data_IF_333189256652
#
_entry.id   IF_333189256652
#
_cell.length_a   1.000
_cell.length_b   1.000
_cell.length_c   1.000
_cell.angle_alpha   90.00
_cell.angle_beta   90.00
_cell.angle_gamma   90.00
#
_symmetry.space_group_name_H-M   'P 1'
#
loop_
_entity.id
_entity.type
_entity.pdbx_description
1 polymer ?
#
# COMPACT_ATOMS: atom_id res chain seq x y z
N UNK A 1 2.25 -2.19 12.08
CA UNK A 1 1.67 -2.31 10.83
C UNK A 1 0.20 -2.29 10.46
N UNK A 2 -0.96 -1.89 9.45
CA UNK A 2 -1.86 -1.91 9.98
C UNK A 2 -2.96 -3.45 10.24
N UNK A 3 -4.00 -3.41 10.82
CA UNK A 3 -4.79 -4.74 11.21
C UNK A 3 -5.50 -5.23 10.27
N UNK A 4 -6.08 -3.98 9.17
CA UNK A 4 -6.52 -3.73 8.02
C UNK A 4 -5.93 -4.15 6.94
N UNK A 5 -5.95 -4.63 5.54
CA UNK A 5 -5.94 -3.88 4.16
C UNK A 5 -6.29 -3.19 3.66
N UNK A 6 -7.52 -4.03 3.29
CA UNK A 6 -8.92 -3.61 2.11
C UNK A 6 -9.77 -2.74 2.86
N UNK A 7 -10.15 -1.55 2.29
CA UNK A 7 -11.14 -0.97 2.29
C UNK A 7 -11.82 0.13 0.86
N UNK A 8 -13.21 -0.24 0.98
CA UNK A 8 -13.40 1.03 -0.32
C UNK A 8 -13.21 2.26 -0.17
N UNK A 9 -12.92 2.84 1.15
CA UNK A 9 -12.13 4.37 1.20
C UNK A 9 -10.81 4.17 1.16
N UNK A 10 -10.35 2.92 0.91
CA UNK A 10 -8.66 2.75 1.37
C UNK A 10 -8.18 2.71 2.43
N UNK A 11 -6.99 2.69 3.01
CA UNK A 11 -6.57 2.20 4.41
C UNK A 11 -5.46 3.29 4.67
N UNK A 12 -5.94 4.27 5.77
CA UNK A 12 -4.97 5.46 6.38
C UNK A 12 -3.58 4.84 7.17
N UNK A 13 -2.52 5.08 7.30
CA UNK A 13 -1.93 5.01 8.26
C UNK A 13 -0.49 5.87 8.67
N UNK A 14 0.60 5.63 9.34
CA UNK A 14 1.75 6.36 10.09
C UNK A 14 3.04 5.51 9.82
N UNK A 15 3.88 5.95 9.04
CA UNK A 15 5.15 5.00 8.83
C UNK A 15 5.95 5.47 10.25
N UNK A 16 7.03 5.40 10.42
CA UNK A 16 7.88 5.30 11.73
C UNK A 16 7.94 5.70 11.95
N UNK A 17 8.86 7.08 10.88
CA UNK A 17 8.79 8.69 10.77
C UNK A 17 7.31 8.88 10.67
N UNK A 18 7.00 10.01 11.54
CA UNK A 18 5.33 10.65 11.89
C UNK A 18 5.51 11.19 10.48
N UNK A 19 6.70 12.09 10.39
CA UNK A 19 6.62 13.32 9.22
C UNK A 19 5.98 12.27 7.20
N UNK A 20 5.68 11.00 7.75
CA UNK A 20 5.14 10.59 6.67
C UNK A 20 4.20 9.36 7.13
N UNK A 21 3.16 9.58 5.60
CA UNK A 21 2.16 8.92 6.34
C UNK A 21 1.58 8.18 5.08
N UNK A 22 1.01 7.19 4.57
CA UNK A 22 0.69 6.10 3.74
C UNK A 22 -1.07 6.01 3.56
N UNK A 23 -1.22 5.96 2.31
CA UNK A 23 -2.77 5.16 1.95
C UNK A 23 -2.78 3.94 0.94
N UNK A 24 -3.39 3.23 1.61
CA UNK A 24 -3.27 1.47 0.93
C UNK A 24 -4.79 1.62 0.20
N UNK A 25 -5.23 1.75 -1.34
CA UNK A 25 -5.87 1.56 -1.90
C UNK A 25 -5.83 0.15 -2.78
N UNK A 26 -6.82 -0.59 -2.67
CA UNK A 26 -7.30 -1.64 -3.34
C UNK A 26 -8.26 -1.62 -4.38
N UNK A 27 -8.70 -0.51 -4.41
CA UNK A 27 -9.61 -0.12 -5.77
C UNK A 27 -9.41 -0.12 -7.08
N UNK A 28 -9.82 0.10 -8.37
CA UNK A 28 -9.41 0.59 -8.81
C UNK A 28 -8.05 -0.10 -9.85
N UNK A 29 -7.13 -1.17 -9.19
CA UNK A 29 -6.05 -1.81 -9.55
C UNK A 29 -5.90 -2.07 -10.77
N UNK A 30 -4.81 -1.95 -11.33
CA UNK A 30 -4.52 -2.74 -12.91
C UNK A 30 -4.24 -4.12 -12.97
N UNK A 31 -4.83 -5.14 -13.60
CA UNK A 31 -4.27 -6.21 -14.04
C UNK A 31 -2.75 -5.97 -13.53
N UNK A 32 -1.98 -6.80 -13.07
CA UNK A 32 -0.34 -6.78 -13.02
C UNK A 32 0.34 -6.05 -12.29
N UNK A 33 -0.55 -5.09 -11.63
CA UNK A 33 -0.24 -3.79 -10.54
C UNK A 33 -0.20 -4.80 -9.09
N UNK A 34 -0.26 -6.11 -8.60
CA UNK A 34 -0.18 -6.42 -7.77
C UNK A 34 -1.99 -6.82 -6.75
N UNK A 35 -2.58 -5.78 -6.92
CA UNK A 35 -3.67 -5.99 -6.64
C UNK A 35 -4.11 -4.43 -5.09
N UNK A 36 -3.40 -4.10 -5.27
CA UNK A 36 -2.78 -2.63 -4.53
C UNK A 36 -2.56 -1.71 -5.27
N UNK A 37 -2.24 -0.13 -4.42
CA UNK A 37 -1.41 0.91 -4.82
C UNK A 37 -0.72 1.47 -3.48
N UNK A 38 -0.18 1.62 -3.06
CA UNK A 38 0.01 2.76 -1.86
C UNK A 38 0.66 3.53 -2.39
N UNK A 39 0.02 4.85 -1.75
CA UNK A 39 0.52 6.46 -2.00
C UNK A 39 0.92 6.67 -0.45
N UNK A 40 1.78 7.38 -0.69
CA UNK A 40 3.18 8.07 0.11
C UNK A 40 3.15 9.25 0.53
N UNK A 41 2.81 10.19 1.75
CA UNK A 41 2.73 11.04 1.87
C UNK A 41 3.72 11.68 2.90
N UNK A 42 4.12 13.26 2.68
CA UNK A 42 4.65 14.26 3.66
C UNK A 42 3.77 14.56 4.57
N UNK A 43 3.98 15.24 5.63
CA UNK A 43 3.51 16.02 6.38
C UNK A 43 2.55 17.21 6.41
N UNK A 44 2.83 17.73 5.16
CA UNK A 44 2.03 18.67 4.07
C UNK A 44 1.19 17.87 3.18
N UNK A 45 1.26 16.62 3.59
CA UNK A 45 0.06 15.71 2.78
C UNK A 45 0.59 15.69 1.06
N UNK A 46 1.47 16.79 0.68
CA UNK A 46 2.11 16.05 -0.44
C UNK A 46 2.53 14.83 -0.68
N UNK A 47 1.83 13.95 -1.63
CA UNK A 47 2.44 12.82 -2.26
C UNK A 47 3.81 12.64 -2.68
N UNK A 48 4.56 11.98 -2.31
CA UNK A 48 6.16 11.99 -2.94
C UNK A 48 6.28 10.70 -3.05
N UNK A 49 5.33 9.80 -3.35
CA UNK A 49 5.61 8.56 -4.47
C UNK A 49 4.21 7.42 -4.35
N UNK A 50 4.30 6.53 -5.09
CA UNK A 50 3.17 6.04 -5.36
C UNK A 50 3.99 4.71 -5.68
N UNK A 51 3.63 3.41 -5.12
CA UNK A 51 4.11 2.06 -5.11
C UNK A 51 2.87 0.93 -5.64
N UNK A 52 3.77 0.26 -6.49
CA UNK A 52 2.38 -0.89 -6.84
C UNK A 52 2.69 -1.46 -6.38
N UNK A 53 1.83 -3.24 -6.06
CA UNK A 53 1.32 -3.80 -4.58
C UNK A 53 2.67 -4.65 -5.44
N UNK A 54 3.48 -4.78 -6.66
CA UNK A 54 4.57 -5.51 -6.70
C UNK A 54 5.43 -4.88 -6.54
N UNK A 55 5.84 -3.70 -5.57
CA UNK A 55 6.80 -3.04 -5.35
C UNK A 55 7.24 -1.94 -6.38
N UNK A 56 6.81 -1.59 -7.43
CA UNK A 56 7.15 -1.06 -8.56
C UNK A 56 6.59 0.68 -8.24
N UNK A 57 8.08 1.63 -8.33
CA UNK A 57 7.79 2.67 -8.04
C UNK A 57 7.14 3.56 -9.32
N UNK A 58 6.01 4.24 -9.10
CA UNK A 58 5.55 4.92 -10.32
C UNK A 58 6.32 6.58 -10.56
N UNK A 59 6.02 6.95 -11.59
CA UNK A 59 7.05 7.94 -12.18
C UNK A 59 6.64 8.99 -11.88
N UNK A 60 5.20 8.96 -11.99
CA UNK A 60 4.27 10.47 -11.82
C UNK A 60 3.00 9.95 -11.69
N UNK A 61 2.33 10.94 -10.67
CA UNK A 61 1.09 11.31 -10.88
C UNK A 61 0.12 12.46 -10.45
N UNK A 62 -0.92 12.46 -10.99
CA UNK A 62 -1.73 14.00 -11.26
C UNK A 62 -0.73 15.12 -12.19
N UNK A 63 -0.17 14.77 -12.80
CA UNK A 63 1.17 15.85 -13.89
C UNK A 63 1.77 16.03 -12.58
N UNK A 64 1.98 15.26 -11.83
CA UNK A 64 3.43 15.82 -10.66
C UNK A 64 4.46 15.11 -10.64
N UNK A 65 5.97 15.22 -10.92
CA UNK A 65 7.15 14.28 -10.68
C UNK A 65 6.91 13.57 -9.47
N UNK A 66 7.09 12.07 -9.11
CA UNK A 66 6.99 11.80 -7.97
C UNK A 66 8.97 11.21 -7.85
N UNK A 67 9.17 11.44 -6.63
CA UNK A 67 10.25 10.84 -5.79
C UNK A 67 10.64 9.61 -6.47
N UNK A 68 11.86 9.37 -6.92
CA UNK A 68 12.96 7.68 -7.50
C UNK A 68 12.90 7.40 -5.86
N UNK A 69 13.11 5.87 -5.94
CA UNK A 69 13.54 5.06 -4.46
C UNK A 69 14.88 6.09 -4.27
N UNK A 70 15.77 6.18 -5.10
CA UNK A 70 17.38 6.93 -4.57
C UNK A 70 17.03 8.28 -3.84
N UNK A 71 16.17 8.98 -4.15
CA UNK A 71 15.83 10.21 -3.51
C UNK A 71 15.07 10.08 -2.04
N UNK A 72 14.62 8.65 -1.62
CA UNK A 72 13.72 8.50 -0.52
C UNK A 72 14.61 8.08 0.61
N UNK A 73 14.35 8.68 1.74
CA UNK A 73 15.26 8.07 2.94
C UNK A 73 15.30 6.72 3.16
N UNK A 74 16.50 6.21 3.41
CA UNK A 74 16.73 4.60 3.48
C UNK A 74 15.72 3.90 4.75
N UNK A 75 15.51 4.87 5.64
CA UNK A 75 14.61 4.07 6.56
C UNK A 75 12.56 4.10 6.26
N UNK A 76 12.55 5.09 5.58
CA UNK A 76 11.33 5.16 4.41
C UNK A 76 11.44 4.45 3.50
N UNK A 77 12.16 3.57 2.77
CA UNK A 77 12.36 2.86 2.25
C UNK A 77 12.25 1.04 2.52
N UNK A 78 12.72 0.89 3.50
CA UNK A 78 12.80 -0.56 4.58
C UNK A 78 11.45 -0.14 5.18
N UNK A 79 10.65 0.56 5.52
CA UNK A 79 9.43 0.47 6.19
C UNK A 79 7.84 0.34 4.76
N UNK A 80 8.33 1.19 3.82
CA UNK A 80 7.12 1.18 2.20
C UNK A 80 7.01 -0.14 1.95
N UNK A 81 8.82 -1.45 1.63
CA UNK A 81 8.67 -2.79 1.46
C UNK A 81 8.28 -3.31 2.21
N UNK A 82 8.28 -3.28 3.99
CA UNK A 82 8.27 -4.22 4.63
C UNK A 82 6.20 -4.32 4.62
N UNK A 83 5.80 -2.24 4.61
CA UNK A 83 4.40 -2.49 3.68
C UNK A 83 3.49 -3.21 3.11
N UNK A 84 4.45 -3.17 1.89
CA UNK A 84 4.29 -3.83 0.71
C UNK A 84 3.85 -5.58 1.26
N UNK A 85 5.39 -6.24 1.67
CA UNK A 85 5.06 -7.41 1.95
C UNK A 85 3.95 -8.06 2.59
N UNK A 86 3.42 -7.17 3.64
CA UNK A 86 2.55 -7.52 4.72
C UNK A 86 0.67 -7.29 4.13
N UNK A 87 0.91 -5.93 3.20
CA UNK A 87 0.00 -6.14 2.76
C UNK A 87 -0.64 -7.03 1.66
N UNK A 88 0.71 -7.43 0.62
CA UNK A 88 0.43 -8.73 -0.48
C UNK A 88 0.14 -10.13 0.34
N UNK A 89 0.85 -10.13 1.79
CA UNK A 89 0.55 -11.28 3.05
C UNK A 89 -0.93 -11.62 3.12
N UNK A 90 -1.37 -10.62 3.31
CA UNK A 90 -2.81 -10.48 4.18
C UNK A 90 -4.02 -10.40 3.15
N UNK A 91 -3.75 -9.76 2.34
CA UNK A 91 -4.33 -9.54 0.93
C UNK A 91 -4.95 -10.75 -0.26
N UNK A 92 -3.60 -11.82 0.07
CA UNK A 92 -3.87 -13.53 -0.04
C UNK A 92 -4.46 -14.10 0.40
N UNK A 93 -3.85 -13.83 2.02
CA UNK A 93 -4.80 -14.80 2.84
C UNK A 93 -6.61 -14.40 3.09
N UNK A 94 -6.56 -13.22 2.95
CA UNK A 94 -8.17 -12.76 2.95
C UNK A 94 -8.80 -13.88 2.02
N UNK A 95 -8.25 -14.24 0.81
CA UNK A 95 -8.87 -14.70 -0.05
C UNK A 95 -9.76 -16.55 0.28
N UNK A 96 -8.27 -17.68 1.17
CA UNK A 96 -8.93 -18.27 1.57
C UNK A 96 -9.87 -18.66 3.12
N UNK A 97 -10.23 -17.43 3.30
CA UNK A 97 -11.37 -17.49 4.66
C UNK A 97 -12.41 -17.54 4.44
N UNK A 98 -13.23 -17.58 3.59
CA UNK A 98 -14.39 -17.78 3.07
C UNK A 98 -14.97 -19.06 2.13
N UNK A 99 -14.96 -20.20 3.07
CA UNK A 99 -15.25 -21.29 2.76
C UNK A 99 -15.06 -22.10 3.70
N UNK A 100 -16.15 -21.88 4.75
CA UNK A 100 -16.20 -23.28 5.55
C UNK A 100 -17.33 -22.77 6.59
N UNK A 101 -18.69 -22.96 6.40
CA UNK A 101 -20.34 -23.09 7.13
C UNK A 101 -20.61 -23.68 6.36
N UNK A 102 -20.74 -24.62 6.35
CA UNK A 102 -21.89 -25.98 6.24
C UNK A 102 -21.63 -26.64 7.55
N UNK A 103 -23.05 -25.87 8.67
CA UNK A 103 -23.68 -26.20 9.12
C UNK A 103 -24.35 -27.83 9.05
N UNK A 104 -24.28 -29.17 9.06
CA UNK A 104 -24.65 -29.91 9.19
C UNK A 104 -26.06 -29.77 9.97
N UNK A 105 -26.72 -30.43 9.06
CA UNK A 105 -28.52 -31.15 9.84
C UNK A 105 -28.65 -32.30 9.88
#
# INVERSE_FOLDING_TARGET
>A
MPSVVKSAKGVEGQFTDPRYSYRIDTNKVAQGEGGFHIHIFREDKCEIAKVSGTGRFVKSHKRKALLKPSQIHPQLRRDINRLIRHVRKNLHNGRERIETTHEDQ
#
